data_IF_320943406266
#
_entry.id   IF_320943406266
#
_cell.length_a   1.000
_cell.length_b   1.000
_cell.length_c   1.000
_cell.angle_alpha   90.00
_cell.angle_beta   90.00
_cell.angle_gamma   90.00
#
_symmetry.space_group_name_H-M   'P 1'
#
loop_
_entity.id
_entity.type
_entity.pdbx_description
1 polymer ?
#
# COMPACT_ATOMS: atom_id res chain seq x y z
N UNK A 1 -7.82 -10.81 27.40
CA UNK A 1 -6.11 -11.10 27.67
C UNK A 1 -5.61 -10.83 28.57
N UNK A 2 -4.80 -11.50 29.47
CA UNK A 2 -4.21 -11.31 30.46
C UNK A 2 -2.66 -10.35 30.19
N UNK A 3 -2.52 -8.96 30.90
CA UNK A 3 -0.87 -8.46 30.74
C UNK A 3 0.38 -9.45 30.54
N UNK A 4 0.04 -10.51 31.69
CA UNK A 4 0.78 -11.30 31.65
C UNK A 4 1.41 -12.43 30.86
N UNK A 5 0.38 -12.39 29.62
CA UNK A 5 0.41 -12.99 28.09
C UNK A 5 0.97 -12.05 26.73
N UNK A 6 1.09 -10.76 27.59
CA UNK A 6 1.40 -9.55 26.51
C UNK A 6 3.05 -9.51 26.39
N UNK A 7 3.31 -9.59 27.72
CA UNK A 7 5.03 -10.09 27.97
C UNK A 7 5.39 -11.05 27.54
N UNK A 8 4.95 -12.08 27.83
CA UNK A 8 5.61 -13.64 26.97
C UNK A 8 5.85 -13.49 25.43
N UNK A 9 4.80 -12.78 24.76
CA UNK A 9 5.32 -12.72 22.82
C UNK A 9 5.89 -11.41 22.83
N UNK A 10 6.03 -10.81 23.25
CA UNK A 10 6.54 -9.47 23.00
C UNK A 10 7.61 -8.34 24.10
N UNK A 11 9.06 -8.09 24.21
CA UNK A 11 9.47 -7.59 25.17
C UNK A 11 9.26 -6.22 25.23
N UNK A 12 8.17 -5.02 24.38
CA UNK A 12 7.43 -4.35 24.99
C UNK A 12 6.39 -3.66 23.95
N UNK A 13 5.85 -2.98 24.69
CA UNK A 13 4.72 -2.47 23.78
C UNK A 13 5.37 -1.75 22.49
N UNK A 14 6.72 -1.22 22.43
CA UNK A 14 6.96 -0.81 20.54
C UNK A 14 6.66 -2.17 19.98
N UNK A 15 7.38 -3.22 20.37
CA UNK A 15 7.91 -4.43 19.85
C UNK A 15 6.25 -5.15 19.12
N UNK A 16 5.58 -4.91 20.16
CA UNK A 16 3.83 -5.90 19.33
C UNK A 16 3.94 -4.69 18.31
N UNK A 17 3.81 -3.30 18.46
CA UNK A 17 3.13 -2.29 17.48
C UNK A 17 4.17 -2.55 16.27
N UNK A 18 5.09 -2.41 16.61
CA UNK A 18 6.09 -2.69 15.15
C UNK A 18 5.86 -3.98 14.29
N UNK A 19 5.59 -5.26 15.29
CA UNK A 19 5.11 -6.55 14.56
C UNK A 19 3.70 -6.66 14.34
N UNK A 20 2.34 -5.72 14.91
CA UNK A 20 1.19 -5.26 14.36
C UNK A 20 1.48 -4.84 12.78
N UNK A 21 2.45 -3.73 13.03
CA UNK A 21 2.24 -3.22 11.32
C UNK A 21 2.88 -3.91 10.42
N UNK A 22 4.15 -4.73 10.86
CA UNK A 22 4.64 -5.38 9.64
C UNK A 22 4.02 -6.33 9.22
N UNK A 23 3.04 -7.25 10.05
CA UNK A 23 2.69 -8.37 9.90
C UNK A 23 1.26 -7.97 8.76
N UNK A 24 0.51 -6.88 9.01
CA UNK A 24 -0.54 -6.37 8.48
C UNK A 24 0.04 -5.63 7.17
N UNK A 25 1.16 -5.27 6.66
CA UNK A 25 1.70 -4.78 5.45
C UNK A 25 2.26 -5.92 4.55
N UNK A 26 2.51 -6.97 5.31
CA UNK A 26 3.61 -8.08 4.75
C UNK A 26 2.54 -8.73 4.10
N UNK A 27 1.27 -9.18 4.28
CA UNK A 27 0.29 -9.92 3.96
C UNK A 27 -0.37 -9.33 2.42
N UNK A 28 -0.57 -8.30 2.28
CA UNK A 28 -1.01 -7.81 0.80
C UNK A 28 -0.41 -6.82 -0.26
N UNK A 29 1.12 -7.07 0.63
CA UNK A 29 1.82 -6.61 -0.94
C UNK A 29 2.45 -8.12 -1.16
N UNK A 30 2.39 -9.06 -0.69
CA UNK A 30 2.57 -10.23 -1.39
C UNK A 30 1.76 -10.49 -2.61
N UNK A 31 0.61 -10.44 -2.04
CA UNK A 31 -0.86 -10.58 -2.74
C UNK A 31 -1.26 -9.87 -4.09
N UNK A 32 -0.27 -8.50 -4.24
CA UNK A 32 -0.43 -7.69 -5.03
C UNK A 32 0.70 -8.05 -5.93
N UNK A 33 1.75 -8.41 -5.43
CA UNK A 33 3.10 -8.69 -6.30
C UNK A 33 2.58 -10.20 -7.21
N UNK A 34 1.86 -11.27 -6.50
CA UNK A 34 1.60 -12.60 -7.06
C UNK A 34 0.75 -12.27 -7.72
N UNK A 35 -0.38 -11.48 -8.17
CA UNK A 35 -1.26 -11.12 -9.06
C UNK A 35 -1.32 -10.35 -10.01
N UNK A 36 0.09 -9.77 -10.59
CA UNK A 36 -0.19 -8.93 -11.45
C UNK A 36 0.73 -9.60 -13.18
N UNK A 37 -0.44 -10.05 -13.94
CA UNK A 37 -0.60 -10.67 -15.01
C UNK A 37 -0.49 -9.91 -15.93
N UNK A 38 0.37 -10.41 -17.18
CA UNK A 38 0.03 -9.29 -18.47
C UNK A 38 -1.06 -9.24 -18.85
N UNK A 39 -1.96 -7.92 -19.11
CA UNK A 39 -3.15 -7.59 -19.78
C UNK A 39 -2.92 -7.63 -21.01
N UNK A 40 -4.16 -7.72 -21.97
CA UNK A 40 -3.82 -7.01 -23.22
C UNK A 40 -3.26 -5.67 -23.15
N UNK A 41 -2.96 -4.85 -22.71
CA UNK A 41 -2.87 -3.01 -22.68
C UNK A 41 -2.15 -3.03 -21.50
N UNK A 42 -0.74 -1.99 -21.21
CA UNK A 42 0.01 -1.70 -19.82
C UNK A 42 -1.92 -0.86 -19.19
N UNK A 43 -2.36 -0.31 -19.72
CA UNK A 43 -3.38 -0.06 -18.97
C UNK A 43 -3.87 -0.91 -18.19
N UNK A 44 -4.54 -2.19 -18.44
CA UNK A 44 -5.34 -3.27 -17.74
C UNK A 44 -4.30 -4.00 -16.82
N UNK A 45 -3.10 -4.19 -17.92
CA UNK A 45 -2.45 -4.92 -16.41
C UNK A 45 -1.69 -3.76 -15.08
N UNK A 46 -1.90 -2.32 -15.33
CA UNK A 46 -1.44 -1.89 -14.03
C UNK A 46 -3.12 -2.14 -13.43
N UNK A 47 -4.23 -1.84 -13.82
CA UNK A 47 -5.55 -1.51 -13.27
C UNK A 47 -5.65 -3.00 -12.56
N UNK A 48 -5.33 -3.92 -12.94
CA UNK A 48 -5.53 -5.45 -12.64
C UNK A 48 -4.78 -5.56 -10.97
N UNK A 49 -3.21 -4.78 -11.05
CA UNK A 49 -2.58 -4.80 -10.02
C UNK A 49 -3.24 -4.07 -9.38
N UNK A 50 -4.36 -3.03 -9.76
CA UNK A 50 -4.51 -1.50 -8.38
C UNK A 50 -5.83 -2.25 -8.02
N UNK A 51 -6.35 -3.78 -8.72
CA UNK A 51 -7.94 -3.97 -8.57
C UNK A 51 -7.52 -5.08 -7.29
N UNK A 52 -6.49 -5.80 -7.08
CA UNK A 52 -6.14 -6.94 -6.78
C UNK A 52 -5.85 -5.89 -5.03
N UNK A 53 -5.22 -5.12 -4.82
CA UNK A 53 -4.80 -4.02 -3.70
C UNK A 53 -6.19 -3.71 -3.26
N UNK A 54 -7.25 -3.13 -4.09
CA UNK A 54 -8.27 -2.29 -3.76
C UNK A 54 -9.63 -3.69 -3.10
N UNK A 55 -9.75 -4.73 -3.89
CA UNK A 55 -10.30 -6.01 -3.54
C UNK A 55 -10.08 -6.40 -2.13
N UNK A 56 -8.09 -6.51 -1.62
CA UNK A 56 -7.98 -6.81 -0.04
C UNK A 56 -8.25 -5.81 0.72
N UNK A 57 -8.72 -4.67 0.35
CA UNK A 57 -9.02 -3.09 1.57
C UNK A 57 -10.51 -3.46 1.78
N UNK A 58 -11.60 -3.80 0.32
CA UNK A 58 -12.58 -3.98 0.53
C UNK A 58 -12.87 -5.31 1.10
N UNK A 59 -11.83 -6.35 1.35
CA UNK A 59 -12.47 -7.40 2.34
C UNK A 59 -11.65 -7.06 3.72
N UNK A 60 -11.05 -6.48 4.14
CA UNK A 60 -10.43 -5.95 5.38
C UNK A 60 -9.81 -4.91 5.55
N UNK A 61 -11.05 -4.22 5.54
CA UNK A 61 -11.28 -2.34 5.71
C UNK A 61 -10.20 -2.45 7.08
N UNK A 62 -10.84 -3.18 8.32
CA UNK A 62 -10.58 -3.31 9.82
C UNK A 62 -8.69 -2.92 9.74
N UNK A 63 -8.16 -4.22 9.21
CA UNK A 63 -6.36 -4.17 8.90
C UNK A 63 -6.36 -2.85 8.81
N UNK A 64 -6.53 -2.25 7.19
CA UNK A 64 -6.14 -0.64 7.02
C UNK A 64 -6.45 0.33 8.16
N UNK A 65 -7.31 0.38 8.37
CA UNK A 65 -7.95 1.60 9.92
C UNK A 65 -6.99 1.24 10.98
N UNK A 66 -6.09 0.18 10.96
CA UNK A 66 -5.95 -0.19 12.19
C UNK A 66 -4.40 -0.10 11.91
N UNK A 67 -3.86 0.28 10.27
CA UNK A 67 -2.71 0.76 10.18
C UNK A 67 -2.47 2.18 9.98
N UNK A 68 -3.30 2.87 9.76
CA UNK A 68 -3.80 4.56 9.92
C UNK A 68 -4.00 4.93 11.68
N UNK A 69 -3.88 3.94 12.95
CA UNK A 69 -4.27 3.93 13.51
C UNK A 69 -2.77 4.16 14.56
N UNK A 70 -1.93 2.79 14.11
CA UNK A 70 -0.95 3.02 14.62
C UNK A 70 0.27 4.09 14.60
N UNK A 71 -0.22 4.26 12.99
CA UNK A 71 1.08 5.62 12.20
C UNK A 71 0.68 6.82 13.14
N UNK A 72 -0.50 6.86 13.36
CA UNK A 72 -1.27 8.25 14.22
C UNK A 72 -0.64 8.49 15.22
N UNK A 73 -0.65 6.62 15.97
CA UNK A 73 -0.30 6.51 17.46
C UNK A 73 1.44 7.14 17.25
N UNK A 74 2.19 5.88 16.88
CA UNK A 74 3.49 6.25 16.31
C UNK A 74 3.64 7.91 16.52
N UNK A 75 3.11 8.59 15.92
CA UNK A 75 3.79 9.93 15.42
C UNK A 75 3.41 10.67 16.77
N UNK A 76 2.63 10.39 17.15
CA UNK A 76 2.28 11.52 18.55
C UNK A 76 3.43 10.43 20.17
N UNK A 77 3.42 9.08 19.69
CA UNK A 77 4.31 9.14 21.51
C UNK A 77 5.94 9.33 20.81
N UNK A 78 6.48 9.90 21.57
CA UNK A 78 8.19 10.09 21.50
C UNK A 78 8.87 9.32 21.22
N UNK A 79 9.57 8.74 20.79
CA UNK A 79 10.90 7.70 20.12
C UNK A 79 9.85 6.64 19.00
N UNK A 80 8.70 6.72 18.81
CA UNK A 80 8.04 6.21 17.95
C UNK A 80 8.30 6.45 16.28
N UNK A 81 8.49 7.81 16.71
CA UNK A 81 8.49 8.08 14.79
C UNK A 81 9.14 7.34 13.16
N UNK A 82 9.98 6.74 14.46
CA UNK A 82 10.57 5.73 13.16
C UNK A 82 9.63 4.45 12.22
N UNK A 83 9.00 4.23 13.45
CA UNK A 83 8.11 2.68 13.14
C UNK A 83 6.99 3.68 12.04
N UNK A 84 6.56 4.74 12.00
CA UNK A 84 5.67 5.10 11.12
C UNK A 84 6.41 5.56 9.93
N UNK A 85 7.81 6.20 9.73
CA UNK A 85 8.60 5.91 8.81
C UNK A 85 8.89 4.97 8.32
N UNK A 86 8.98 3.69 8.58
CA UNK A 86 9.38 2.46 8.02
C UNK A 86 8.10 1.90 7.60
N UNK A 87 7.23 1.99 8.07
CA UNK A 87 6.19 1.44 7.51
C UNK A 87 5.69 2.26 5.93
N UNK A 88 5.82 3.40 6.06
CA UNK A 88 5.74 4.45 4.59
C UNK A 88 6.65 4.37 3.59
N UNK A 89 8.30 3.58 4.03
CA UNK A 89 9.25 3.40 3.29
C UNK A 89 8.96 2.25 2.56
N UNK A 90 7.96 1.33 3.19
CA UNK A 90 7.89 0.00 2.73
C UNK A 90 6.89 0.25 1.46
N UNK A 91 5.61 1.33 2.25
CA UNK A 91 4.56 1.35 0.76
C UNK A 91 5.73 2.15 -0.97
N UNK A 92 6.30 2.67 -0.43
CA UNK A 92 7.53 3.02 -1.56
C UNK A 92 8.22 2.36 -2.09
N UNK A 93 8.74 1.63 -1.39
CA UNK A 93 9.32 -0.24 -2.24
C UNK A 93 8.40 -1.12 -2.69
N UNK A 94 7.20 -1.05 -2.10
CA UNK A 94 6.17 -2.28 -2.85
C UNK A 94 6.02 -1.60 -3.97
N UNK A 95 5.38 -0.57 -3.83
CA UNK A 95 4.72 0.58 -5.26
C UNK A 95 5.98 0.50 -6.14
N UNK A 96 7.37 0.99 -5.65
CA UNK A 96 8.71 0.81 -6.70
C UNK A 96 8.71 -0.51 -7.28
N UNK A 97 8.94 -1.39 -6.60
CA UNK A 97 8.66 -3.18 -6.77
C UNK A 97 7.46 -3.57 -8.02
N UNK A 98 6.10 -2.77 -7.66
CA UNK A 98 5.62 -2.90 -8.90
C UNK A 98 5.46 -2.52 -9.84
N UNK A 99 6.10 -0.76 -9.75
CA UNK A 99 6.41 -0.36 -11.11
C UNK A 99 7.23 -0.58 -12.22
N UNK A 100 8.65 -1.68 -11.36
CA UNK A 100 9.44 -2.59 -11.88
C UNK A 100 9.11 -4.15 -12.91
N UNK A 101 8.37 -4.23 -12.19
CA UNK A 101 7.80 -5.49 -12.62
C UNK A 101 6.87 -5.25 -13.90
N UNK A 102 5.71 -4.27 -14.14
CA UNK A 102 5.02 -4.00 -14.83
C UNK A 102 6.09 -3.18 -16.25
N UNK A 103 7.00 -2.57 -15.49
CA UNK A 103 7.88 -1.99 -17.10
C UNK A 103 8.29 -3.15 -17.38
N UNK A 104 9.28 -4.15 -17.04
CA UNK A 104 9.67 -5.56 -17.20
C UNK A 104 9.18 -5.99 -18.27
N UNK A 105 8.02 -6.44 -17.80
CA UNK A 105 6.98 -6.95 -18.82
C UNK A 105 6.97 -6.50 -20.42
N UNK A 106 6.89 -5.31 -20.37
CA UNK A 106 6.27 -4.67 -21.31
C UNK A 106 8.08 -4.29 -22.05
N UNK A 107 8.89 -4.14 -21.58
CA UNK A 107 10.10 -3.36 -21.52
C UNK A 107 10.22 -1.92 -22.08
N UNK A 108 9.48 -1.43 -20.89
CA UNK A 108 9.53 0.27 -20.81
C UNK A 108 10.59 0.97 -20.30
N UNK A 109 10.97 1.90 -21.07
CA UNK A 109 12.04 2.81 -20.38
C UNK A 109 11.03 3.85 -19.97
N UNK A 110 10.99 4.50 -18.46
CA UNK A 110 10.08 5.40 -17.86
C UNK A 110 10.19 6.52 -18.14
N UNK A 111 9.26 7.93 -18.84
CA UNK A 111 9.56 8.68 -18.59
C UNK A 111 10.10 9.97 -17.21
N UNK A 112 9.74 9.55 -16.82
CA UNK A 112 9.87 9.73 -14.54
C UNK A 112 10.70 8.79 -13.98
N UNK A 113 11.37 9.10 -13.31
CA UNK A 113 11.88 7.71 -12.03
C UNK A 113 11.46 7.51 -11.53
N UNK A 114 11.14 5.87 -11.26
CA UNK A 114 10.57 4.71 -11.01
C UNK A 114 10.44 4.92 -9.44
N UNK A 115 11.29 5.77 -8.89
CA UNK A 115 11.08 6.28 -7.06
C UNK A 115 10.09 7.55 -7.12
N UNK A 116 10.18 7.86 -7.74
CA UNK A 116 9.06 9.13 -8.00
C UNK A 116 7.62 8.78 -8.53
N UNK A 117 7.41 7.66 -9.29
CA UNK A 117 6.29 7.50 -9.65
C UNK A 117 5.94 6.27 -8.42
N UNK A 118 6.54 5.46 -7.79
CA UNK A 118 6.42 5.16 -6.39
C UNK A 118 5.71 5.70 -5.42
N UNK A 119 6.49 6.72 -5.60
CA UNK A 119 6.56 7.91 -3.94
C UNK A 119 4.84 8.41 -4.78
N UNK A 120 4.63 8.65 -5.66
CA UNK A 120 3.53 9.00 -6.27
C UNK A 120 2.20 7.98 -6.16
N UNK A 121 2.26 6.93 -5.94
CA UNK A 121 1.41 5.63 -5.95
C UNK A 121 1.19 5.25 -4.61
N UNK A 122 1.96 5.28 -3.88
CA UNK A 122 2.16 5.36 -2.54
C UNK A 122 1.14 6.14 -2.00
N UNK A 123 1.06 7.41 -2.61
CA UNK A 123 0.27 8.41 -1.71
C UNK A 123 -0.99 8.81 -2.39
N UNK A 124 -1.17 8.37 -3.66
CA UNK A 124 -2.54 7.89 -3.91
C UNK A 124 -3.39 7.26 -3.74
N UNK A 125 -2.95 5.65 -3.51
CA UNK A 125 -3.85 4.49 -2.88
C UNK A 125 -4.06 4.98 -1.36
N UNK A 126 -2.78 5.65 -0.35
CA UNK A 126 -3.01 5.80 0.70
C UNK A 126 -4.79 6.59 1.09
N UNK A 127 -4.44 7.65 0.20
CA UNK A 127 -5.43 8.34 -0.04
C UNK A 127 -6.90 8.38 -0.18
N UNK A 128 -6.65 7.60 -1.41
CA UNK A 128 -8.11 6.83 -2.16
C UNK A 128 -8.38 5.99 -0.93
N UNK A 129 -7.53 5.05 -0.02
CA UNK A 129 -8.03 3.87 0.93
C UNK A 129 -8.73 4.42 2.12
N UNK A 130 -8.30 5.82 2.70
CA UNK A 130 -8.81 6.54 3.57
C UNK A 130 -10.16 7.62 3.16
N UNK A 131 -10.31 7.86 1.94
CA UNK A 131 -11.10 8.33 1.81
C UNK A 131 -12.20 7.12 1.31
N UNK A 132 -11.94 6.15 1.24
CA UNK A 132 -12.76 5.05 1.38
C UNK A 132 -13.88 4.50 2.68
N UNK A 133 -12.46 4.51 3.73
CA UNK A 133 -12.95 3.96 4.59
C UNK A 133 -13.51 5.73 5.34
N UNK A 134 -13.68 6.42 4.93
CA UNK A 134 -14.27 7.78 5.64
C UNK A 134 -15.48 7.80 5.07
N UNK A 135 -15.95 7.57 3.63
CA UNK A 135 -17.05 8.21 3.33
C UNK A 135 -17.67 6.53 2.56
N UNK A 136 -17.14 5.86 2.46
CA UNK A 136 -17.59 4.41 2.18
C UNK A 136 -18.33 4.28 0.17
N UNK A 137 -17.98 5.31 -0.27
CA UNK A 137 -18.58 5.37 -1.72
C UNK A 137 -17.51 4.40 -2.47
N UNK A 138 -18.26 3.02 -3.07
CA UNK A 138 -17.25 2.20 -3.55
C UNK A 138 -17.63 2.80 -5.23
N UNK A 139 -18.23 3.51 -5.35
CA UNK A 139 -18.28 4.40 -7.42
C UNK A 139 -17.15 5.05 -7.36
N UNK A 140 -17.51 6.15 -6.26
CA UNK A 140 -16.29 7.01 -6.29
C UNK A 140 -14.82 6.29 -6.39
N UNK A 141 -14.46 5.57 -5.41
CA UNK A 141 -13.22 4.41 -5.27
C UNK A 141 -12.88 3.93 -6.52
N UNK A 142 -14.17 3.95 -6.96
CA UNK A 142 -13.38 2.95 -8.87
C UNK A 142 -12.90 3.71 -9.30
N UNK A 143 -13.76 5.12 -9.35
CA UNK A 143 -13.42 6.29 -10.41
C UNK A 143 -12.22 6.41 -10.10
N UNK A 144 -11.81 6.62 -8.94
CA UNK A 144 -10.35 6.99 -8.53
C UNK A 144 -8.98 6.02 -8.88
N UNK A 145 -9.44 4.46 -8.84
CA UNK A 145 -8.57 3.57 -9.35
C UNK A 145 -8.12 3.96 -10.30
N UNK A 146 -9.54 3.49 -11.42
CA UNK A 146 -9.43 4.53 -12.83
C UNK A 146 -8.51 5.18 -13.37
N UNK A 147 -8.90 6.56 -12.51
CA UNK A 147 -8.10 7.67 -12.89
C UNK A 147 -6.63 7.63 -12.56
N UNK A 148 -6.05 6.60 -11.32
CA UNK A 148 -4.67 6.68 -11.02
C UNK A 148 -3.59 5.18 -11.44
N UNK A 149 -4.56 4.30 -12.07
CA UNK A 149 -4.03 3.19 -13.77
C UNK A 149 -3.88 4.55 -14.42
N UNK A 150 -4.55 5.59 -15.05
CA UNK A 150 -4.35 6.35 -16.23
C UNK A 150 -2.91 7.56 -15.85
N UNK A 151 -3.27 7.60 -14.85
CA UNK A 151 -1.95 8.55 -14.29
C UNK A 151 -0.67 7.74 -14.26
N UNK A 152 -0.96 6.36 -14.09
CA UNK A 152 0.54 5.32 -13.52
C UNK A 152 0.87 5.36 -15.37
N UNK A 153 0.03 5.05 -16.16
CA UNK A 153 -0.10 4.76 -17.87
C UNK A 153 0.97 5.68 -18.02
N UNK A 154 0.39 6.86 -18.04
CA UNK A 154 1.15 7.76 -18.47
C UNK A 154 2.89 8.43 -18.15
N UNK A 155 2.85 8.02 -16.48
CA UNK A 155 4.16 7.89 -15.86
C UNK A 155 5.37 7.54 -16.10
N UNK A 156 4.65 5.65 -16.28
CA UNK A 156 5.48 4.69 -16.73
C UNK A 156 5.85 4.78 -18.32
N UNK A 157 4.50 4.98 -19.17
CA UNK A 157 4.79 5.03 -20.52
C UNK A 157 5.87 5.97 -21.11
N UNK A 158 6.09 7.34 -20.73
CA UNK A 158 6.36 8.46 -21.28
C UNK A 158 5.22 9.26 -21.91
#
# INVERSE_FOLDING_TARGET
VSLSVFHYCFDSKQALLEAAIETINSDYVALVMSAVEPGATLRETVRGALQTYWDHVTARPGEHMLTYDLTQFALREPGFEHLARAQYERYVASAGALVEQVRAMRDIEPGVPVETIARYLAAAIDGLTLQYLVVGDEKAAATLLDLTADQLVVLIAG
#
